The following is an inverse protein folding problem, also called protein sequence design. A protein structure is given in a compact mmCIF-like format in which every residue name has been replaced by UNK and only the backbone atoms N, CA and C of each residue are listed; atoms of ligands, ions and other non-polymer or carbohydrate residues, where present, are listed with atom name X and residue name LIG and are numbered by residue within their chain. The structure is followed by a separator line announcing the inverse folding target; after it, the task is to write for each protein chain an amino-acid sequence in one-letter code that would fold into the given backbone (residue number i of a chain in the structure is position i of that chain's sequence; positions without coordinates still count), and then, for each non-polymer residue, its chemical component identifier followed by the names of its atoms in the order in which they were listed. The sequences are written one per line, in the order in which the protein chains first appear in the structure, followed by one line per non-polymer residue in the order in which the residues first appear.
data_IF_506090088412
#
_entry.id   IF_506090088412
#
_cell.length_a   1.000
_cell.length_b   1.000
_cell.length_c   1.000
_cell.angle_alpha   90.00
_cell.angle_beta   90.00
_cell.angle_gamma   90.00
#
_symmetry.space_group_name_H-M   'P 1'
#
loop_
_entity.id
_entity.type
_entity.pdbx_description
1 polymer ?
#
# COMPACT_ATOMS: atom_id res chain seq x y z
N UNK A 1 23.26 -8.39 22.31
CA UNK A 1 22.20 -8.05 20.92
C UNK A 1 21.24 -7.47 21.54
N UNK A 2 21.19 -5.94 20.88
CA UNK A 2 20.33 -4.95 20.97
C UNK A 2 19.08 -5.47 19.92
N UNK A 3 17.73 -5.66 20.57
CA UNK A 3 16.89 -5.83 19.83
C UNK A 3 16.86 -4.72 18.67
N UNK A 4 16.89 -5.20 17.31
CA UNK A 4 16.86 -4.09 16.61
C UNK A 4 15.54 -3.59 16.03
N UNK A 5 14.68 -3.00 17.00
CA UNK A 5 13.03 -2.73 16.70
C UNK A 5 13.17 -1.46 16.02
N UNK A 6 14.32 -1.11 14.85
CA UNK A 6 13.99 0.32 14.37
C UNK A 6 12.66 0.31 13.73
N UNK A 7 12.14 1.46 13.65
CA UNK A 7 10.68 1.38 12.83
C UNK A 7 10.87 1.45 11.10
N UNK A 8 12.39 1.54 11.29
CA UNK A 8 12.26 1.33 9.40
C UNK A 8 11.99 0.11 8.71
N UNK A 9 12.39 -1.23 9.77
CA UNK A 9 12.41 -2.40 9.40
C UNK A 9 10.65 -2.78 8.71
N UNK A 10 10.24 -2.47 9.27
CA UNK A 10 8.45 -2.54 10.02
C UNK A 10 8.12 -3.10 8.33
N UNK A 11 8.35 -2.46 7.55
CA UNK A 11 7.73 -2.68 6.17
C UNK A 11 8.59 -3.09 5.45
N UNK A 12 9.50 -3.50 5.23
CA UNK A 12 10.04 -4.52 5.22
C UNK A 12 9.77 -5.48 5.24
N UNK A 13 9.87 -5.53 6.34
CA UNK A 13 9.24 -6.85 7.24
C UNK A 13 8.15 -7.50 6.87
N UNK A 14 6.86 -6.00 6.54
CA UNK A 14 5.47 -6.59 6.10
C UNK A 14 6.02 -7.47 4.37
N UNK A 15 6.66 -6.46 3.63
CA UNK A 15 7.15 -7.23 2.15
C UNK A 15 7.58 -8.35 2.26
N UNK A 16 8.93 -8.87 3.61
CA UNK A 16 9.39 -10.00 3.57
C UNK A 16 7.97 -11.19 3.79
N UNK A 17 7.07 -10.97 4.49
CA UNK A 17 6.19 -11.50 4.96
C UNK A 17 5.55 -12.31 3.66
N UNK A 18 4.89 -10.88 2.53
CA UNK A 18 4.45 -11.15 1.77
C UNK A 18 5.43 -12.29 0.46
N UNK A 19 6.58 -12.06 0.36
CA UNK A 19 7.09 -13.04 -0.37
C UNK A 19 7.66 -14.26 0.14
N UNK A 20 7.15 -14.61 1.23
CA UNK A 20 6.86 -15.82 2.29
C UNK A 20 5.95 -17.12 1.73
N UNK A 21 4.23 -16.02 1.40
CA UNK A 21 3.33 -16.55 1.21
C UNK A 21 2.75 -16.14 2.70
N UNK A 22 3.25 -15.64 3.84
CA UNK A 22 2.87 -15.14 5.29
C UNK A 22 1.92 -13.66 4.77
N UNK A 23 0.15 -13.88 5.61
CA UNK A 23 -0.85 -12.39 5.43
C UNK A 23 -0.06 -11.23 5.94
N UNK A 24 -0.37 -10.50 5.01
CA UNK A 24 -0.37 -8.91 5.27
C UNK A 24 -1.86 -8.33 5.93
N UNK A 25 -2.34 -8.30 6.91
CA UNK A 25 -3.56 -7.23 7.00
C UNK A 25 -3.58 -5.95 6.97
N UNK A 26 -3.82 -5.38 6.05
CA UNK A 26 -3.95 -3.96 5.70
C UNK A 26 -5.06 -2.72 6.20
N UNK A 27 -5.19 -1.92 6.84
CA UNK A 27 -6.45 -1.28 6.84
C UNK A 27 -6.16 -0.09 6.53
N UNK A 28 -7.75 0.91 5.52
CA UNK A 28 -7.79 1.63 4.91
C UNK A 28 -7.94 2.65 5.17
N UNK A 29 -7.56 4.09 5.18
CA UNK A 29 -7.71 5.05 6.15
C UNK A 29 -8.05 6.51 5.13
N UNK A 30 -9.61 6.28 4.65
CA UNK A 30 -10.08 7.79 3.83
C UNK A 30 -10.79 8.92 4.94
N UNK A 31 -11.45 8.67 6.01
CA UNK A 31 -12.05 9.43 6.49
C UNK A 31 -11.43 9.90 8.44
N UNK A 32 -10.72 9.11 9.34
CA UNK A 32 -10.42 9.46 10.31
C UNK A 32 -8.97 10.38 10.40
N UNK A 33 -8.94 11.24 10.86
CA UNK A 33 -8.25 12.60 11.23
C UNK A 33 -7.06 12.56 12.48
N UNK A 34 -7.35 11.47 13.01
CA UNK A 34 -6.05 11.13 14.20
C UNK A 34 -5.72 9.68 14.57
N UNK A 35 -4.46 9.84 14.78
CA UNK A 35 -3.66 8.48 15.21
C UNK A 35 -4.41 7.78 15.76
N UNK A 36 -5.21 7.66 16.93
CA UNK A 36 -5.98 6.49 17.10
C UNK A 36 -6.69 5.69 16.42
N UNK A 37 -6.86 6.11 14.94
CA UNK A 37 -7.05 4.65 13.70
C UNK A 37 -5.81 3.55 13.70
N UNK A 38 -4.45 4.11 13.76
CA UNK A 38 -3.43 3.39 13.82
C UNK A 38 -3.25 2.45 15.03
N UNK A 39 -3.79 3.33 16.24
CA UNK A 39 -4.16 2.06 17.77
C UNK A 39 -5.13 1.04 17.17
N UNK A 40 -6.54 1.61 16.88
CA UNK A 40 -7.35 0.77 16.35
C UNK A 40 -6.93 -0.28 15.45
N UNK A 41 -6.10 -0.29 14.41
CA UNK A 41 -5.61 -1.15 13.23
C UNK A 41 -4.76 -2.25 13.97
N UNK A 42 -3.21 -1.26 15.14
CA UNK A 42 -2.81 -2.56 16.45
C UNK A 42 -3.71 -3.21 16.59
N UNK A 43 -4.53 -2.70 17.51
CA UNK A 43 -5.55 -3.97 18.34
C UNK A 43 -6.39 -4.72 17.63
N UNK A 44 -6.84 -4.42 16.66
CA UNK A 44 -7.14 -5.52 16.14
C UNK A 44 -6.71 -6.13 14.60
N UNK A 45 -5.39 -6.61 15.35
CA UNK A 45 -4.72 -7.55 14.58
C UNK A 45 -3.77 -7.24 13.42
N UNK A 46 -4.10 -6.07 12.82
CA UNK A 46 -3.58 -5.44 11.55
C UNK A 46 -1.89 -5.59 11.58
N UNK A 47 -1.26 -5.37 10.31
CA UNK A 47 0.01 -5.23 10.35
C UNK A 47 0.37 -4.44 9.61
N UNK A 48 -0.50 -3.21 8.47
CA UNK A 48 -0.21 -2.60 7.92
C UNK A 48 -1.55 -1.59 8.41
N UNK A 49 -0.85 -0.60 8.03
CA UNK A 49 -2.39 0.75 7.86
C UNK A 49 -1.73 1.12 6.07
N UNK A 50 -2.61 1.86 5.45
CA UNK A 50 -2.66 2.78 4.37
C UNK A 50 -4.12 4.05 4.21
N UNK A 51 -2.94 5.14 3.82
CA UNK A 51 -3.70 6.26 4.16
C UNK A 51 -4.24 6.53 2.53
N UNK A 52 -5.44 6.91 2.24
CA UNK A 52 -5.84 7.27 0.41
C UNK A 52 -5.95 8.50 0.56
N UNK A 53 -5.10 9.28 -0.46
CA UNK A 53 -4.75 10.56 -0.61
C UNK A 53 -5.25 11.24 -2.16
N UNK A 54 -5.23 10.11 -2.52
CA UNK A 54 -6.44 9.81 -4.06
C UNK A 54 -7.86 10.28 -4.07
N UNK A 55 -8.65 9.57 -2.66
CA UNK A 55 -9.91 9.29 -2.81
C UNK A 55 -10.69 10.01 -1.30
N UNK A 56 -9.76 10.75 -0.85
CA UNK A 56 -9.70 11.93 0.35
C UNK A 56 -9.51 12.75 0.11
N UNK A 57 -10.22 14.18 1.04
CA UNK A 57 -9.47 15.54 1.52
C UNK A 57 -8.95 15.15 2.69
N UNK A 58 -7.93 14.39 2.38
CA UNK A 58 -7.11 14.36 3.99
C UNK A 58 -5.92 15.42 3.35
N UNK A 59 -5.45 16.18 4.35
CA UNK A 59 -3.99 17.09 4.52
C UNK A 59 -3.04 15.96 4.53
N UNK A 60 -1.77 16.48 4.01
CA UNK A 60 -0.90 15.84 4.30
C UNK A 60 0.09 15.98 5.67
N UNK A 61 -0.30 16.96 6.36
CA UNK A 61 0.08 16.64 7.99
C UNK A 61 -0.46 16.01 8.68
N UNK A 62 -2.21 15.72 8.11
CA UNK A 62 -2.67 14.37 8.80
C UNK A 62 -2.56 13.20 8.87
N UNK A 63 -2.23 12.85 7.26
CA UNK A 63 -1.72 12.00 7.05
C UNK A 63 0.04 10.95 7.31
N UNK A 64 1.01 12.64 7.88
CA UNK A 64 1.90 12.13 8.10
C UNK A 64 1.65 11.98 9.80
N UNK A 65 0.96 12.57 10.46
CA UNK A 65 0.58 12.15 12.19
C UNK A 65 0.06 10.67 11.87
N UNK A 66 -1.04 10.20 11.32
CA UNK A 66 -1.55 9.01 11.39
C UNK A 66 -0.28 7.88 10.94
N UNK A 67 0.89 8.10 9.86
CA UNK A 67 1.82 7.16 9.74
C UNK A 67 2.77 7.23 10.74
N UNK A 68 3.13 8.10 11.34
CA UNK A 68 4.54 8.14 12.11
C UNK A 68 3.67 7.56 13.65
N UNK A 69 2.43 7.71 13.81
CA UNK A 69 1.93 6.81 14.72
C UNK A 69 1.66 5.35 14.94
N UNK A 70 1.78 4.85 13.62
CA UNK A 70 1.56 3.67 13.10
C UNK A 70 3.18 3.16 13.05
N UNK A 71 4.18 3.64 12.79
CA UNK A 71 5.46 3.20 12.98
C UNK A 71 5.61 3.37 14.57
N UNK A 72 5.63 3.80 15.19
CA UNK A 72 5.80 3.93 16.70
C UNK A 72 4.92 2.54 17.42
N UNK A 73 4.02 2.48 16.28
CA UNK A 73 3.15 1.26 16.86
C UNK A 73 3.68 -0.17 16.83
N UNK A 74 4.55 0.00 15.69
CA UNK A 74 4.96 -1.21 14.68
C UNK A 74 4.12 -1.81 13.63
N UNK A 75 3.50 -0.84 13.12
CA UNK A 75 2.44 -1.13 11.67
C UNK A 75 3.45 -1.04 10.36
N UNK A 76 3.30 -1.13 9.23
CA UNK A 76 3.82 -0.78 8.30
C UNK A 76 2.54 0.35 7.51
N UNK A 77 3.05 1.77 7.36
CA UNK A 77 2.75 3.15 7.11
C UNK A 77 2.56 2.81 5.50
N UNK A 78 1.72 2.74 4.86
CA UNK A 78 1.97 3.19 3.47
C UNK A 78 0.59 4.42 3.31
N UNK A 79 1.21 4.96 2.16
CA UNK A 79 0.13 5.89 1.36
C UNK A 79 -0.26 6.07 0.06
N UNK A 80 -1.10 5.78 -0.29
CA UNK A 80 -1.68 6.01 -2.29
C UNK A 80 -1.82 7.89 -1.94
N UNK A 81 -1.05 8.00 -3.24
CA UNK A 81 -0.57 9.29 -3.90
C UNK A 81 -1.49 9.69 -4.57
N UNK A 82 -1.91 11.14 -4.62
CA UNK A 82 -2.79 11.41 -6.24
C UNK A 82 -1.94 10.44 -7.09
N UNK A 83 -2.83 10.77 -8.29
CA UNK A 83 -2.51 10.16 -10.14
C UNK A 83 -1.67 11.59 -10.32
N UNK A 84 -0.32 11.11 -10.75
CA UNK A 84 0.85 12.18 -10.89
C UNK A 84 0.81 12.83 -10.35
N UNK A 85 1.08 13.09 -9.16
CA UNK A 85 1.00 14.28 -7.80
C UNK A 85 2.83 13.61 -7.52
N UNK A 86 3.36 13.19 -7.90
CA UNK A 86 4.72 12.58 -6.87
C UNK A 86 5.43 13.72 -6.24
N UNK A 87 5.31 14.92 -6.77
CA UNK A 87 6.12 16.39 -5.74
C UNK A 87 5.38 16.26 -4.12
N UNK A 88 4.43 15.21 -4.12
CA UNK A 88 3.90 15.19 -2.17
C UNK A 88 4.74 13.87 -1.82
N UNK A 89 4.99 13.25 -2.67
CA UNK A 89 6.16 11.85 -2.26
C UNK A 89 6.77 12.26 -1.01
N UNK A 90 8.16 12.84 -1.27
CA UNK A 90 9.05 13.58 -0.56
C UNK A 90 8.67 13.92 1.05
N UNK A 91 7.44 14.81 0.78
CA UNK A 91 6.75 15.26 2.23
C UNK A 91 6.02 14.21 3.05
N UNK A 92 5.51 13.28 2.21
CA UNK A 92 5.14 11.99 3.05
C UNK A 92 5.91 11.06 3.48
N UNK A 93 6.89 10.81 2.69
CA UNK A 93 8.39 10.07 3.43
C UNK A 93 8.70 10.11 4.26
N UNK A 94 9.11 11.99 4.17
CA UNK A 94 9.53 12.30 5.88
C UNK A 94 8.69 12.33 6.75
N UNK A 95 7.47 12.56 6.73
CA UNK A 95 5.93 12.56 7.67
C UNK A 95 5.91 11.15 8.19
N UNK A 96 7.14 9.84 7.53
CA UNK A 96 6.69 8.78 8.68
C UNK A 96 6.01 7.84 7.90
N UNK A 97 5.92 8.01 6.84
CA UNK A 97 5.22 6.80 5.50
C UNK A 97 6.68 6.27 4.96
N UNK A 98 6.23 4.78 4.80
CA UNK A 98 7.24 3.41 4.13
C UNK A 98 7.14 3.15 3.24
N UNK A 99 6.21 3.69 2.71
CA UNK A 99 4.66 2.53 1.74
C UNK A 99 4.50 3.64 0.78
N UNK A 100 4.82 3.78 -0.58
CA UNK A 100 3.79 4.93 -1.38
C UNK A 100 3.17 3.50 -2.52
N UNK A 101 1.88 4.14 -2.39
CA UNK A 101 1.17 3.55 -3.60
C UNK A 101 0.85 4.30 -4.83
N UNK A 102 1.49 4.04 -5.74
CA UNK A 102 1.39 5.36 -7.00
C UNK A 102 -0.22 4.64 -7.59
N UNK A 103 -0.88 4.97 -8.18
CA UNK A 103 -1.89 4.14 -9.17
C UNK A 103 -1.69 4.79 -10.51
N UNK A 104 -2.61 4.62 -11.02
CA UNK A 104 -3.00 4.50 -12.61
C UNK A 104 -1.43 4.49 -13.30
N UNK A 105 -0.39 4.15 -13.14
CA UNK A 105 0.85 3.78 -13.60
C UNK A 105 0.71 2.78 -14.93
N UNK A 106 1.25 3.30 -15.96
CA UNK A 106 1.07 2.65 -17.45
C UNK A 106 2.60 1.97 -18.54
N UNK A 107 3.61 2.89 -17.51
CA UNK A 107 4.65 2.32 -18.45
C UNK A 107 5.61 2.39 -17.57
N UNK A 108 6.91 2.00 -17.89
CA UNK A 108 8.50 1.67 -17.75
C UNK A 108 8.35 2.91 -17.04
N UNK A 109 8.44 3.62 -17.93
CA UNK A 109 8.90 5.56 -18.10
C UNK A 109 8.29 5.83 -16.44
N UNK A 110 7.08 6.02 -16.66
CA UNK A 110 6.23 6.24 -15.23
C UNK A 110 6.28 6.27 -13.75
N UNK A 111 6.99 4.50 -14.02
CA UNK A 111 6.89 3.62 -12.66
C UNK A 111 8.74 4.26 -12.35
N UNK A 112 9.50 4.84 -12.90
CA UNK A 112 10.79 4.80 -13.08
C UNK A 112 10.38 6.31 -12.26
N UNK A 113 9.73 7.19 -13.01
CA UNK A 113 9.45 8.92 -12.17
C UNK A 113 8.87 8.93 -10.82
N UNK A 114 8.43 7.64 -10.17
CA UNK A 114 7.72 7.58 -9.11
C UNK A 114 8.64 7.12 -8.00
N UNK A 115 9.88 5.78 -8.91
CA UNK A 115 11.07 5.39 -8.06
C UNK A 115 12.02 6.89 -7.90
N UNK A 116 12.14 7.41 -9.02
CA UNK A 116 13.27 8.81 -8.59
C UNK A 116 12.63 9.80 -7.25
N UNK A 117 11.36 9.68 -7.29
CA UNK A 117 10.68 10.52 -6.14
C UNK A 117 11.08 9.60 -4.84
N UNK A 118 11.05 8.67 -4.75
CA UNK A 118 11.14 7.84 -3.72
C UNK A 118 12.58 7.78 -2.75
N UNK A 119 13.38 7.33 -3.91
CA UNK A 119 14.94 7.18 -3.71
C UNK A 119 15.55 8.06 -3.77
N UNK A 120 16.87 8.18 -2.78
CA UNK A 120 17.78 9.21 -2.60
C UNK A 120 19.20 8.30 -3.60
N UNK A 121 19.25 9.74 -4.43
CA UNK A 121 20.70 9.01 -5.29
C UNK A 121 21.65 7.82 -4.60
N UNK A 122 22.07 7.26 -5.86
CA UNK A 122 21.92 7.11 -6.98
C UNK A 122 20.54 6.58 -7.72
N UNK A 123 19.93 6.08 -6.93
CA UNK A 123 19.04 5.33 -7.28
C UNK A 123 17.51 5.94 -8.02
N UNK A 124 17.90 7.29 -7.40
CA UNK A 124 16.66 8.25 -7.80
C UNK A 124 16.67 9.94 -7.12
N UNK A 125 15.35 10.73 -7.19
CA UNK A 125 16.42 12.44 -6.71
C UNK A 125 15.50 12.83 -5.77
N UNK A 126 15.10 11.97 -4.97
CA UNK A 126 14.87 12.50 -3.50
C UNK A 126 15.38 13.72 -2.95
N UNK A 127 15.19 14.57 -2.24
CA UNK A 127 15.82 15.50 -1.41
C UNK A 127 16.49 14.95 0.13
N UNK A 128 17.74 15.73 -0.06
CA UNK A 128 17.98 15.21 1.38
C UNK A 128 18.13 15.70 2.47
N UNK A 129 17.43 14.81 3.64
CA UNK A 129 17.19 15.45 4.81
C UNK A 129 18.43 14.81 6.25
N UNK A 130 18.02 15.29 7.20
CA UNK A 130 19.11 15.08 7.93
C UNK A 130 18.68 13.80 9.35
N UNK A 131 17.21 13.78 9.42
CA UNK A 131 16.43 13.35 10.68
C UNK A 131 15.47 12.86 10.22
N UNK A 132 14.78 11.75 10.34
CA UNK A 132 13.48 11.19 10.57
C UNK A 132 12.87 10.66 11.67
N UNK A 133 11.66 10.50 12.06
CA UNK A 133 11.27 9.65 12.45
C UNK A 133 11.14 8.32 12.37
N UNK A 134 11.93 7.73 10.95
CA UNK A 134 11.72 6.74 10.50
C UNK A 134 13.46 5.48 11.34
N UNK A 135 13.88 6.61 11.80
CA UNK A 135 15.12 6.37 12.89
C UNK A 135 15.62 6.93 13.86
N UNK A 136 13.90 7.13 14.76
CA UNK A 136 14.07 7.94 16.07
C UNK A 136 14.76 9.16 15.62
N UNK A 137 14.74 9.92 15.10
CA UNK A 137 15.59 11.04 15.07
C UNK A 137 17.04 11.14 14.96
N UNK A 138 17.97 9.76 14.89
CA UNK A 138 19.00 9.66 15.47
C UNK A 138 19.60 10.61 14.02
N UNK A 139 21.04 10.82 14.19
CA UNK A 139 22.07 11.37 13.38
C UNK A 139 22.94 10.60 12.95
N UNK A 140 23.10 10.22 12.15
CA UNK A 140 23.69 9.50 11.39
C UNK A 140 24.67 10.05 9.97
N UNK A 141 25.48 9.27 9.68
CA UNK A 141 26.14 9.66 8.45
C UNK A 141 25.54 10.06 7.17
N UNK A 142 25.35 11.27 6.10
CA UNK A 142 24.37 10.92 5.24
C UNK A 142 24.52 9.64 4.66
N UNK A 143 25.94 9.20 3.81
CA UNK A 143 25.57 8.36 3.14
C UNK A 143 24.93 6.98 3.43
N UNK A 144 24.53 7.24 5.03
CA UNK A 144 24.54 5.08 5.50
C UNK A 144 23.01 5.79 6.20
N UNK A 145 22.36 7.33 6.51
CA UNK A 145 20.87 7.29 5.85
C UNK A 145 20.53 7.28 4.56
N UNK A 146 21.23 8.05 4.08
CA UNK A 146 20.29 7.52 2.18
C UNK A 146 20.31 6.11 2.36
N UNK A 147 21.33 5.01 2.58
CA UNK A 147 21.25 4.25 1.92
C UNK A 147 20.29 2.81 2.83
N UNK A 148 19.86 3.67 4.22
CA UNK A 148 19.13 2.91 4.84
C UNK A 148 17.42 3.41 4.65
N UNK A 149 17.91 4.71 4.58
CA UNK A 149 16.19 4.83 3.98
C UNK A 149 15.80 4.72 2.93
N UNK A 150 16.45 4.20 1.72
CA UNK A 150 16.48 3.48 0.55
C UNK A 150 16.06 2.06 0.62
N UNK A 151 16.64 1.41 1.76
CA UNK A 151 16.04 0.25 2.00
C UNK A 151 14.79 -0.11 2.48
N UNK A 152 14.67 1.34 3.57
CA UNK A 152 13.36 1.33 4.18
C UNK A 152 11.63 1.29 3.86
N UNK A 153 12.06 2.08 2.23
CA UNK A 153 11.02 2.76 1.41
C UNK A 153 10.36 0.97 0.94
N UNK A 154 9.07 1.42 0.77
CA UNK A 154 8.66 0.41 -0.27
C UNK A 154 7.89 1.49 -1.47
N UNK A 155 8.08 0.97 -2.78
CA UNK A 155 7.34 1.14 -4.24
C UNK A 155 6.85 0.42 -4.00
N UNK A 156 5.76 0.51 -4.48
CA UNK A 156 4.38 -0.52 -4.66
C UNK A 156 3.19 0.64 -5.92
N UNK A 157 3.68 0.12 -7.57
CA UNK A 157 3.04 0.18 -8.66
C UNK A 157 1.50 -0.23 -8.34
N UNK A 158 0.38 0.51 -8.60
CA UNK A 158 -1.17 -0.39 -9.26
C UNK A 158 -0.83 0.06 -10.69
N UNK A 159 -1.75 -1.08 -11.03
CA UNK A 159 -1.60 -1.18 -12.63
C UNK A 159 -3.31 -1.25 -12.40
N UNK A 160 -4.14 -0.45 -13.36
CA UNK A 160 -5.63 -0.06 -12.87
C UNK A 160 -6.37 -0.18 -14.38
N UNK A 161 -5.44 -0.39 -15.31
CA UNK A 161 -5.63 -0.03 -17.35
C UNK A 161 -5.05 -1.52 -17.94
N UNK A 162 -5.54 -2.03 -19.12
CA UNK A 162 -5.19 -2.81 -20.09
C UNK A 162 -3.88 -3.04 -20.13
N UNK A 163 -3.35 -1.10 -20.66
CA UNK A 163 -1.92 -0.73 -20.62
C UNK A 163 -0.93 -1.05 -19.73
N UNK A 164 -1.57 -0.84 -18.37
CA UNK A 164 -0.67 -1.27 -17.47
C UNK A 164 -0.77 -2.74 -17.05
N UNK A 165 -1.66 -3.02 -16.99
CA UNK A 165 -1.53 -4.64 -17.51
C UNK A 165 -0.18 -5.56 -18.61
N UNK A 166 -0.31 -5.29 -19.87
CA UNK A 166 0.29 -4.96 -20.74
C UNK A 166 2.01 -5.11 -20.52
N UNK A 167 2.05 -3.77 -19.62
CA UNK A 167 3.60 -3.29 -19.42
C UNK A 167 4.43 -3.74 -17.96
N UNK A 168 3.08 -4.49 -17.47
CA UNK A 168 3.56 -5.36 -15.69
C UNK A 168 4.92 -6.13 -16.15
N UNK A 169 5.49 -6.59 -17.11
CA UNK A 169 6.41 -7.33 -16.79
C UNK A 169 8.07 -6.04 -16.59
N UNK A 170 7.63 -5.00 -17.89
CA UNK A 170 8.73 -3.77 -17.65
C UNK A 170 8.97 -3.82 -16.44
N UNK A 171 7.37 -2.82 -15.92
CA UNK A 171 7.39 -2.28 -14.27
C UNK A 171 7.76 -2.95 -13.37
N UNK A 172 7.47 -4.60 -13.62
CA UNK A 172 8.13 -5.03 -12.44
C UNK A 172 9.57 -5.68 -13.08
N UNK A 173 10.30 -5.29 -13.38
CA UNK A 173 11.57 -5.53 -13.72
C UNK A 173 12.55 -4.93 -13.25
N UNK A 174 11.66 -3.61 -12.91
CA UNK A 174 12.19 -1.92 -12.68
C UNK A 174 12.89 -2.25 -11.55
N UNK A 175 13.98 -1.48 -11.64
CA UNK A 175 14.99 -1.73 -10.36
C UNK A 175 14.72 -0.31 -9.10
N UNK A 176 14.17 -1.23 -7.97
CA UNK A 176 13.61 0.37 -7.00
C UNK A 176 11.94 0.14 -7.43
N UNK A 177 11.29 -0.57 -7.87
CA UNK A 177 10.01 -0.89 -7.53
C UNK A 177 9.83 -2.37 -6.62
N UNK A 178 9.27 -2.25 -5.60
CA UNK A 178 9.18 -3.25 -4.41
C UNK A 178 8.51 -4.12 -4.90
N UNK A 179 7.04 -4.02 -4.90
CA UNK A 179 5.34 -4.53 -5.56
C UNK A 179 5.00 -4.08 -7.01
N UNK A 180 4.19 -4.92 -6.99
CA UNK A 180 2.66 -4.57 -7.36
C UNK A 180 1.41 -4.49 -7.24
N UNK A 181 0.69 -3.44 -7.34
CA UNK A 181 -0.63 -4.15 -7.19
C UNK A 181 -1.32 -4.10 -8.18
N UNK A 182 -2.81 -4.34 -8.29
CA UNK A 182 -3.72 -4.62 -9.40
C UNK A 182 -4.97 -3.81 -8.77
N UNK A 183 -5.66 -2.65 -8.70
CA UNK A 183 -6.69 -1.84 -8.32
C UNK A 183 -7.69 -2.41 -9.16
N UNK A 184 -8.24 -3.90 -8.95
CA UNK A 184 -9.26 -4.05 -10.17
C UNK A 184 -10.94 -3.89 -10.08
N UNK A 185 -11.08 -2.80 -9.15
CA UNK A 185 -12.60 -1.83 -10.04
C UNK A 185 -12.45 -1.10 -10.94
N UNK A 186 -11.01 -0.01 -10.80
CA UNK A 186 -10.41 0.66 -11.82
C UNK A 186 -10.10 -0.01 -13.07
N UNK A 187 -9.65 -1.48 -13.27
CA UNK A 187 -9.26 -2.16 -14.57
C UNK A 187 -10.37 -2.70 -14.86
N UNK A 188 -11.23 -3.45 -13.90
CA UNK A 188 -12.58 -3.68 -14.81
C UNK A 188 -13.81 -2.22 -15.45
N UNK A 189 -13.50 -1.59 -15.24
CA UNK A 189 -14.15 -0.48 -15.82
C UNK A 189 -13.11 0.24 -16.92
N UNK A 190 -11.98 0.08 -17.13
CA UNK A 190 -10.97 0.57 -18.02
C UNK A 190 -11.38 -0.48 -19.32
N UNK A 191 -11.81 -1.94 -18.93
CA UNK A 191 -11.85 -2.99 -19.44
C UNK A 191 -13.67 -2.85 -20.38
N UNK A 192 -14.09 -1.80 -19.85
CA UNK A 192 -15.86 -1.82 -20.14
C UNK A 192 -16.42 -2.76 -19.17
N UNK A 193 -16.35 -3.62 -18.49
CA UNK A 193 -16.98 -4.33 -17.67
C UNK A 193 -16.74 -4.53 -15.96
N UNK A 194 -17.09 -3.14 -15.72
CA UNK A 194 -16.73 -2.57 -14.76
C UNK A 194 -17.96 -3.32 -13.43
N UNK A 195 -17.15 -3.62 -12.23
CA UNK A 195 -17.90 -4.98 -11.26
C UNK A 195 -17.65 -5.98 -11.55
N UNK A 196 -17.86 -7.13 -13.09
CA UNK A 196 -17.60 -8.12 -13.11
C UNK A 196 -16.21 -8.99 -12.67
N UNK A 197 -15.61 -8.37 -11.83
CA UNK A 197 -14.46 -9.61 -11.75
C UNK A 197 -13.75 -10.52 -11.54
N UNK A 198 -14.99 -11.74 -11.92
CA UNK A 198 -14.77 -12.82 -12.34
C UNK A 198 -14.94 -13.30 -14.23
N UNK A 199 -14.75 -11.91 -14.80
CA UNK A 199 -14.94 -12.18 -16.41
C UNK A 199 -13.80 -12.56 -16.99
N UNK A 200 -13.69 -13.25 -17.63
CA UNK A 200 -12.60 -14.17 -17.81
C UNK A 200 -11.57 -13.40 -18.45
N UNK A 201 -11.90 -12.04 -19.04
CA UNK A 201 -10.45 -11.19 -19.71
C UNK A 201 -9.72 -10.53 -18.13
N UNK A 202 -10.51 -10.04 -17.54
CA UNK A 202 -10.09 -9.72 -16.16
C UNK A 202 -9.26 -10.91 -15.71
N UNK A 203 -9.69 -11.94 -15.38
CA UNK A 203 -9.17 -13.35 -14.94
C UNK A 203 -7.55 -13.21 -15.45
N UNK A 204 -7.94 -13.29 -16.96
CA UNK A 204 -5.83 -13.26 -18.03
C UNK A 204 -5.46 -12.10 -17.66
N UNK A 205 -5.94 -11.00 -17.24
CA UNK A 205 -5.44 -9.78 -16.49
C UNK A 205 -4.24 -9.97 -15.54
N UNK A 206 -5.15 -10.53 -14.63
CA UNK A 206 -4.96 -10.99 -13.18
C UNK A 206 -3.50 -11.58 -13.15
N UNK A 207 -3.76 -12.61 -14.32
CA UNK A 207 -2.71 -14.29 -14.08
C UNK A 207 -1.57 -13.10 -15.23
N UNK A 208 -1.79 -12.38 -15.76
CA UNK A 208 -0.83 -11.97 -16.98
C UNK A 208 0.15 -11.31 -15.91
N UNK A 209 -0.17 -10.27 -14.66
CA UNK A 209 0.56 -9.66 -13.98
C UNK A 209 1.04 -10.59 -12.68
N UNK A 210 0.27 -11.40 -11.91
CA UNK A 210 1.36 -12.35 -11.59
C UNK A 210 2.26 -13.35 -12.27
N UNK A 211 2.09 -13.55 -13.18
CA UNK A 211 3.16 -13.78 -13.75
C UNK A 211 4.51 -12.97 -14.14
N UNK A 212 3.91 -12.04 -14.56
CA UNK A 212 5.14 -11.00 -14.71
C UNK A 212 5.67 -10.82 -13.21
N UNK A 213 5.22 -10.82 -11.95
CA UNK A 213 5.45 -10.69 -10.58
C UNK A 213 6.74 -11.58 -10.48
N UNK A 214 5.83 -12.47 -10.33
CA UNK A 214 6.84 -13.99 -10.41
C UNK A 214 8.38 -14.13 -11.01
N UNK A 215 7.76 -13.98 -12.29
CA UNK A 215 9.37 -13.70 -13.10
C UNK A 215 10.28 -12.81 -12.46
N UNK A 216 9.82 -11.69 -11.91
CA UNK A 216 10.68 -10.61 -11.15
C UNK A 216 10.53 -10.85 -9.61
N UNK A 217 10.62 -11.39 -9.09
CA UNK A 217 10.60 -12.28 -8.02
C UNK A 217 10.13 -11.38 -6.96
N UNK A 218 8.93 -11.05 -7.71
CA UNK A 218 8.09 -9.21 -6.53
C UNK A 218 6.63 -9.97 -5.92
N UNK A 219 6.12 -8.95 -4.87
CA UNK A 219 4.75 -9.79 -4.66
C UNK A 219 4.05 -8.88 -5.52
N UNK A 220 2.69 -9.56 -5.70
CA UNK A 220 1.65 -8.62 -6.67
C UNK A 220 0.67 -8.80 -5.57
N UNK A 221 0.02 -7.79 -5.03
CA UNK A 221 -1.35 -7.56 -4.20
C UNK A 221 -2.00 -7.18 -5.14
N UNK A 222 -3.57 -8.02 -4.90
CA UNK A 222 -4.63 -7.69 -5.58
C UNK A 222 -5.82 -7.17 -5.00
N UNK A 223 -6.44 -6.00 -4.58
CA UNK A 223 -7.15 -4.95 -4.24
C UNK A 223 -8.32 -4.49 -5.16
N UNK A 224 -9.45 -4.40 -4.61
CA UNK A 224 -10.76 -4.00 -4.88
C UNK A 224 -11.61 -5.14 -5.37
N UNK A 225 -11.43 -6.12 -5.02
CA UNK A 225 -12.05 -7.58 -4.81
C UNK A 225 -12.82 -7.69 -3.20
N UNK A 226 -14.57 -7.91 -3.19
CA UNK A 226 -15.28 -8.18 -2.09
C UNK A 226 -15.28 -9.45 -2.07
N UNK A 227 -14.99 -10.42 -3.06
CA UNK A 227 -15.35 -11.87 -3.08
C UNK A 227 -14.05 -12.09 -2.43
N UNK A 228 -14.06 -12.70 -1.32
CA UNK A 228 -12.71 -13.72 -0.41
C UNK A 228 -12.93 -14.52 -1.18
N UNK A 229 -13.88 -16.03 -1.81
CA UNK A 229 -13.47 -16.58 -2.50
C UNK A 229 -12.58 -16.57 -3.53
N UNK A 230 -13.30 -15.72 -4.23
CA UNK A 230 -12.16 -15.38 -5.55
C UNK A 230 -10.66 -14.78 -5.07
N UNK A 231 -10.81 -13.59 -4.42
CA UNK A 231 -9.47 -13.35 -3.87
C UNK A 231 -8.38 -14.64 -3.62
N UNK A 232 -8.63 -15.63 -2.77
CA UNK A 232 -8.16 -16.92 -2.01
C UNK A 232 -7.87 -17.46 -3.30
N UNK A 233 -8.53 -17.37 -4.44
CA UNK A 233 -8.16 -18.23 -5.80
C UNK A 233 -6.86 -17.54 -6.18
N UNK A 234 -7.15 -16.16 -6.34
CA UNK A 234 -5.60 -15.77 -7.03
C UNK A 234 -4.28 -15.55 -6.20
N UNK A 235 -4.89 -15.64 -4.32
CA UNK A 235 -3.48 -16.38 -4.14
C UNK A 235 -3.00 -17.37 -4.48
N UNK A 236 -3.76 -18.33 -4.40
CA UNK A 236 -3.29 -19.89 -5.01
C UNK A 236 -2.15 -19.75 -5.83
N UNK A 237 -2.80 -18.53 -7.27
CA UNK A 237 -2.35 -18.72 -8.84
C UNK A 237 -0.92 -17.71 -8.35
N UNK A 238 -0.62 -17.70 -7.32
CA UNK A 238 0.60 -16.61 -7.09
C UNK A 238 0.45 -15.64 -6.67
N UNK A 239 -0.40 -14.43 -5.96
CA UNK A 239 -1.14 -13.36 -5.61
C UNK A 239 -0.56 -13.23 -4.74
N UNK A 240 0.35 -12.13 -3.86
CA UNK A 240 0.63 -12.03 -2.74
C UNK A 240 -0.58 -11.98 -2.01
N UNK A 241 -0.60 -12.37 0.01
CA UNK A 241 -1.86 -12.28 0.40
C UNK A 241 -1.48 -10.83 1.15
N UNK A 242 -1.65 -9.65 0.53
CA UNK A 242 -1.60 -8.37 1.03
C UNK A 242 -3.55 -8.30 0.91
N UNK A 243 -3.95 -8.49 2.56
CA UNK A 243 -5.39 -8.19 2.58
C UNK A 243 -5.61 -6.97 2.70
N UNK A 244 -6.35 -6.26 1.89
CA UNK A 244 -7.02 -5.09 2.55
C UNK A 244 -8.52 -5.84 3.20
N UNK A 245 -8.59 -5.48 4.46
CA UNK A 245 -9.67 -5.51 5.30
C UNK A 245 -10.77 -5.09 5.10
N UNK A 246 -10.75 -3.65 4.52
CA UNK A 246 -11.74 -2.58 4.13
C UNK A 246 -10.84 -1.04 4.81
N UNK A 247 -11.67 -0.36 4.09
CA UNK A 247 -11.81 0.95 4.75
C UNK A 247 -12.40 1.41 6.11
N UNK A 248 -11.93 2.72 6.76
CA UNK A 248 -12.45 3.09 8.20
C UNK A 248 -14.05 3.49 7.95
N UNK A 249 -14.43 4.18 6.83
CA UNK A 249 -15.94 4.76 6.30
C UNK A 249 -17.12 2.91 6.40
N UNK A 250 -16.00 2.51 5.41
CA UNK A 250 -17.18 1.09 5.06
C UNK A 250 -17.43 -0.02 6.51
N UNK A 251 -15.85 0.25 7.11
CA UNK A 251 -15.99 -0.77 8.32
C UNK A 251 -16.80 -0.15 9.52
N UNK A 252 -17.01 1.35 9.42
CA UNK A 252 -17.81 1.99 10.87
C UNK A 252 -18.90 1.98 10.22
N UNK A 253 -19.84 1.69 8.95
CA UNK A 253 -20.79 2.45 8.38
C UNK A 253 -21.51 0.74 8.83
N UNK A 254 -21.16 -0.20 8.61
CA UNK A 254 -21.28 -1.54 8.71
C UNK A 254 -21.68 -1.76 9.80
N UNK A 255 -20.69 -1.35 11.07
CA UNK A 255 -20.55 -1.95 12.18
C UNK A 255 -21.96 -0.84 12.91
N UNK A 256 -22.09 -0.02 12.68
CA UNK A 256 -23.06 1.31 12.90
C UNK A 256 -24.38 0.72 12.60
N UNK A 257 -25.01 0.21 10.88
CA UNK A 257 -26.01 -0.31 10.58
C UNK A 257 -26.67 -1.63 11.55
N UNK A 258 -25.44 -2.43 11.88
CA UNK A 258 -25.71 -3.97 12.39
C UNK A 258 -25.96 -3.44 14.09
N UNK A 259 -25.66 -2.82 14.82
CA UNK A 259 -26.15 -2.08 15.96
C UNK A 259 -27.47 -1.48 15.41
N UNK A 260 -27.57 -0.58 14.73
CA UNK A 260 -29.16 -0.19 14.62
C UNK A 260 -30.46 -0.68 14.37
N UNK A 261 -29.96 -2.03 13.12
CA UNK A 261 -30.76 -2.94 13.34
C UNK A 261 -31.16 -3.92 14.62
N UNK A 262 -29.94 -3.95 15.15
CA UNK A 262 -30.38 -5.12 16.93
C UNK A 262 -30.61 -4.30 17.77
N UNK A 263 -30.30 -3.14 17.83
CA UNK A 263 -31.68 -2.23 18.95
C UNK A 263 -32.95 -2.10 18.20
N UNK A 264 -33.32 -2.26 16.86
CA UNK A 264 -34.29 -2.02 16.46
C UNK A 264 -35.25 -3.34 16.74
N UNK A 265 -34.73 -4.44 16.43
CA UNK A 265 -34.91 -5.55 16.25
C UNK A 265 -35.46 -5.92 18.07
N UNK A 266 -34.79 -5.63 19.18
CA UNK A 266 -35.17 -5.79 20.07
C UNK A 266 -35.96 -4.69 21.46
N UNK A 267 -36.31 -3.82 20.43
CA UNK A 267 -37.27 -3.27 20.81
C UNK A 267 -38.93 -3.72 20.38
N UNK A 268 -39.01 -4.35 19.18
CA UNK A 268 -39.73 -5.12 18.70
C UNK A 268 -40.77 -6.34 19.28
N UNK A 269 -39.74 -6.85 19.79
CA UNK A 269 -39.62 -8.00 20.49
C UNK A 269 -40.33 -7.95 22.38
#
# INVERSE_FOLDING_TARGET
MQDDKTPWLLARAAVERLTRGIPVLALGVRSSRTPDIARIAKSSGHHALWVDLEHSTMAIDTAAMICAAALDLGLAPFARVPEREYGVIGRLLDGGVLGIIAPRVESAEEAQDVVAACRFPPLGHRSAVGTLAHVDHQKMPAQEFNRTLNRATVVKILLESPRGIENAASIAALPGVDMLGIGTNDLTAEMGVAGEYRHPDVRRAHETAIEACRRAQKPLAIGGIGDVAYAAELVRLGAAPFMFTGIDTDLLLGAARDRASQALAFLKS
#
